data_IF_939832324267
#
_entry.id   IF_939832324267
#
_cell.length_a   1.000
_cell.length_b   1.000
_cell.length_c   1.000
_cell.angle_alpha   90.00
_cell.angle_beta   90.00
_cell.angle_gamma   90.00
#
_symmetry.space_group_name_H-M   'P 1'
#
loop_
_entity.id
_entity.type
_entity.pdbx_description
1 polymer ?
#
# COMPACT_ATOMS: atom_id res chain seq x y z
N UNK A 1 -51.47 16.35 -18.15
CA UNK A 1 -51.10 15.50 -16.81
C UNK A 1 -50.29 14.87 -17.29
N UNK A 2 -50.06 13.98 -17.91
CA UNK A 2 -48.89 13.29 -18.72
C UNK A 2 -47.82 13.34 -18.46
N UNK A 3 -47.35 14.99 -19.22
CA UNK A 3 -45.92 14.54 -19.13
C UNK A 3 -44.95 15.51 -18.24
N UNK A 4 -45.53 15.83 -16.77
CA UNK A 4 -45.12 15.76 -15.45
C UNK A 4 -44.51 14.86 -14.95
N UNK A 5 -45.04 13.90 -15.01
CA UNK A 5 -44.87 12.43 -14.49
C UNK A 5 -44.01 11.86 -15.52
N UNK A 6 -44.26 11.73 -16.69
CA UNK A 6 -42.66 11.44 -17.67
C UNK A 6 -41.73 12.18 -17.34
N UNK A 7 -41.11 13.39 -16.96
CA UNK A 7 -40.38 14.55 -16.63
C UNK A 7 -39.92 14.11 -15.59
N UNK A 8 -40.56 13.64 -14.23
CA UNK A 8 -40.29 13.26 -12.95
C UNK A 8 -39.42 12.06 -13.10
N UNK A 9 -39.62 10.91 -13.92
CA UNK A 9 -39.38 9.82 -14.06
C UNK A 9 -37.82 10.02 -14.58
N UNK A 10 -37.76 10.81 -15.79
CA UNK A 10 -36.43 10.99 -16.53
C UNK A 10 -35.94 11.31 -15.59
N UNK A 11 -36.03 12.39 -14.86
CA UNK A 11 -35.48 13.20 -13.79
C UNK A 11 -34.85 12.30 -12.42
N UNK A 12 -35.64 11.47 -11.88
CA UNK A 12 -35.46 10.67 -10.87
C UNK A 12 -34.11 9.46 -11.71
N UNK A 13 -34.19 8.65 -12.52
CA UNK A 13 -33.42 7.97 -13.18
C UNK A 13 -32.39 8.26 -13.82
N UNK A 14 -32.04 9.77 -14.29
CA UNK A 14 -31.11 10.06 -14.31
C UNK A 14 -30.13 10.40 -13.07
N UNK A 15 -30.62 11.15 -12.01
CA UNK A 15 -30.36 11.08 -10.54
C UNK A 15 -29.81 9.44 -10.13
N UNK A 16 -30.35 8.65 -10.01
CA UNK A 16 -30.11 7.29 -10.17
C UNK A 16 -28.77 6.85 -10.25
N UNK A 17 -28.90 7.24 -11.95
CA UNK A 17 -27.65 6.86 -12.84
C UNK A 17 -26.39 7.32 -12.57
N UNK A 18 -26.31 8.82 -12.08
CA UNK A 18 -25.58 9.82 -11.73
C UNK A 18 -24.90 9.34 -10.15
N UNK A 19 -25.88 8.90 -9.72
CA UNK A 19 -25.44 8.30 -7.87
C UNK A 19 -24.64 7.25 -7.90
N UNK A 20 -25.16 6.01 -9.22
CA UNK A 20 -24.40 5.11 -9.46
C UNK A 20 -22.74 4.85 -9.71
N UNK A 21 -23.37 5.91 -11.24
CA UNK A 21 -21.49 6.09 -11.58
C UNK A 21 -20.83 6.74 -10.41
N UNK A 22 -21.13 7.50 -9.93
CA UNK A 22 -20.31 8.13 -8.83
C UNK A 22 -19.84 7.45 -7.75
N UNK A 23 -20.76 6.65 -7.38
CA UNK A 23 -20.32 5.14 -6.41
C UNK A 23 -19.36 4.08 -6.87
N UNK A 24 -19.59 4.10 -8.36
CA UNK A 24 -18.31 3.52 -8.85
C UNK A 24 -17.40 3.93 -9.34
N UNK A 25 -17.39 5.05 -9.57
CA UNK A 25 -16.01 5.91 -9.85
C UNK A 25 -15.56 6.04 -8.34
N UNK A 26 -16.15 6.43 -7.04
CA UNK A 26 -15.67 6.15 -5.90
C UNK A 26 -15.21 5.07 -5.70
N UNK A 27 -15.62 3.47 -5.72
CA UNK A 27 -15.36 2.24 -5.36
C UNK A 27 -13.54 1.88 -6.32
N UNK A 28 -13.80 2.77 -7.39
CA UNK A 28 -12.55 2.16 -8.25
C UNK A 28 -11.57 3.41 -7.83
N UNK A 29 -11.39 4.23 -7.26
CA UNK A 29 -10.73 5.25 -6.30
C UNK A 29 -10.43 4.83 -5.20
N UNK A 30 -10.97 3.91 -4.48
CA UNK A 30 -10.77 3.34 -3.43
C UNK A 30 -9.67 2.31 -3.00
N UNK A 31 -10.34 0.85 -4.46
CA UNK A 31 -9.68 0.26 -4.50
C UNK A 31 -8.27 0.14 -5.12
N UNK A 32 -8.25 1.52 -6.03
CA UNK A 32 -6.66 1.71 -6.83
C UNK A 32 -6.01 2.57 -5.47
N UNK A 33 -6.33 3.35 -4.63
CA UNK A 33 -5.88 3.74 -3.59
C UNK A 33 -5.00 2.60 -3.01
N UNK A 34 -5.87 1.90 -2.36
CA UNK A 34 -5.84 0.33 -1.55
C UNK A 34 -4.34 -0.48 -1.59
N UNK A 35 -4.46 -0.20 -3.49
CA UNK A 35 -3.34 -1.17 -3.81
C UNK A 35 -2.23 -0.77 -4.41
N UNK A 36 -1.82 0.68 -4.21
CA UNK A 36 -0.81 1.36 -4.43
C UNK A 36 -0.65 1.58 -2.80
N UNK A 37 -1.42 1.67 -1.80
CA UNK A 37 -0.83 2.14 -0.55
C UNK A 37 0.11 0.41 -0.16
N UNK A 38 -0.93 -0.66 -0.28
CA UNK A 38 -0.52 -1.77 -0.06
C UNK A 38 0.97 -2.47 -1.13
N UNK A 39 1.09 -1.99 -2.01
CA UNK A 39 2.31 -2.32 -2.74
C UNK A 39 3.40 -1.09 -2.05
N UNK A 40 3.41 0.10 -1.81
CA UNK A 40 4.46 1.07 -1.11
C UNK A 40 4.72 0.20 0.11
N UNK A 41 3.79 -0.27 1.30
CA UNK A 41 3.90 -1.11 2.07
C UNK A 41 4.90 -2.30 2.40
N UNK A 42 4.55 -3.19 1.28
CA UNK A 42 5.32 -4.66 0.70
C UNK A 42 6.53 -3.98 0.10
N UNK A 43 6.92 -3.26 -0.52
CA UNK A 43 8.48 -2.59 -0.63
C UNK A 43 9.31 -2.30 0.29
N UNK A 44 8.83 -1.44 1.10
CA UNK A 44 9.18 -0.41 2.05
C UNK A 44 9.44 -2.09 3.59
N UNK A 45 8.41 -2.79 3.54
CA UNK A 45 8.95 -3.77 4.63
C UNK A 45 10.06 -4.78 3.93
N UNK A 46 9.77 -5.14 2.75
CA UNK A 46 10.77 -6.25 2.16
C UNK A 46 12.37 -5.26 2.63
N UNK A 47 12.49 -4.00 1.81
CA UNK A 47 14.00 -3.26 2.28
C UNK A 47 14.29 -3.39 3.93
N UNK A 48 13.18 -3.65 4.51
CA UNK A 48 13.41 -3.57 6.41
C UNK A 48 14.16 -4.82 6.46
N UNK A 49 13.56 -6.33 6.32
CA UNK A 49 13.48 -7.74 6.60
C UNK A 49 14.95 -7.44 5.75
N UNK A 50 15.48 -7.07 5.24
CA UNK A 50 16.81 -6.79 4.59
C UNK A 50 18.16 -6.27 5.16
N UNK A 51 17.63 -5.12 5.92
CA UNK A 51 17.91 -4.53 6.66
C UNK A 51 18.26 -4.86 7.97
N UNK A 52 17.16 -5.70 8.69
CA UNK A 52 16.86 -6.73 9.80
C UNK A 52 17.85 -7.86 9.42
N UNK A 53 18.25 -8.36 8.68
CA UNK A 53 18.71 -9.82 8.27
C UNK A 53 20.53 -9.22 8.32
N UNK A 54 20.62 -7.96 7.82
CA UNK A 54 22.29 -7.42 7.86
C UNK A 54 22.66 -7.24 9.46
N UNK A 55 21.57 -6.69 10.26
CA UNK A 55 21.54 -6.28 11.32
C UNK A 55 22.04 -7.39 12.49
N UNK A 56 21.24 -8.85 12.03
CA UNK A 56 21.52 -9.77 12.34
C UNK A 56 22.84 -10.48 12.49
N UNK A 57 23.45 -10.49 11.43
CA UNK A 57 24.68 -10.66 10.55
C UNK A 57 26.37 -10.15 11.23
N UNK A 58 25.66 -8.75 11.32
CA UNK A 58 26.31 -7.88 12.43
C UNK A 58 26.71 -8.17 13.91
N UNK A 59 25.42 -9.02 14.17
CA UNK A 59 25.95 -9.42 16.02
C UNK A 59 26.58 -10.74 15.89
N UNK A 60 26.68 -11.45 14.51
CA UNK A 60 27.38 -12.79 14.88
C UNK A 60 28.43 -12.70 14.00
N UNK A 61 28.53 -12.40 12.81
CA UNK A 61 30.03 -12.62 12.29
C UNK A 61 30.51 -11.13 11.82
N UNK A 62 29.79 -10.29 11.65
CA UNK A 62 29.83 -8.91 11.29
C UNK A 62 29.32 -9.18 10.11
N UNK A 63 29.67 -7.84 8.84
CA UNK A 63 29.33 -8.11 7.26
C UNK A 63 30.81 -8.03 6.99
N UNK A 64 30.91 -7.76 6.14
CA UNK A 64 31.76 -7.63 4.87
C UNK A 64 31.95 -6.02 4.72
N UNK A 65 32.99 -5.50 4.26
CA UNK A 65 33.24 -3.94 3.20
C UNK A 65 32.20 -3.69 2.49
N UNK A 66 31.49 -5.10 1.49
CA UNK A 66 30.92 -4.89 0.62
C UNK A 66 29.41 -5.13 1.02
N UNK A 67 29.21 -6.18 1.71
CA UNK A 67 27.85 -5.65 2.84
C UNK A 67 27.88 -4.51 3.71
N UNK A 68 28.58 -4.15 4.06
CA UNK A 68 28.32 -2.78 4.82
C UNK A 68 28.00 -1.55 3.44
N UNK A 69 28.23 -1.46 2.30
CA UNK A 69 27.68 -0.59 1.78
C UNK A 69 26.48 -1.17 0.84
N UNK A 70 25.97 -2.45 0.80
CA UNK A 70 24.72 -2.34 0.74
C UNK A 70 23.93 -2.02 1.54
N UNK A 71 24.08 -2.74 2.77
CA UNK A 71 23.33 -1.74 4.07
C UNK A 71 23.18 -0.74 3.95
N UNK A 72 24.59 0.47 3.53
CA UNK A 72 23.54 1.60 3.46
C UNK A 72 22.98 1.98 2.72
N UNK A 73 23.29 1.48 1.17
CA UNK A 73 22.35 1.31 0.29
C UNK A 73 21.03 1.42 0.20
N UNK A 74 20.66 0.25 0.87
CA UNK A 74 19.27 -0.28 1.18
C UNK A 74 18.83 0.84 2.23
N UNK A 75 19.54 1.49 3.67
CA UNK A 75 19.04 2.39 4.18
C UNK A 75 18.32 3.54 3.17
N UNK A 76 19.66 4.32 2.29
CA UNK A 76 18.98 5.37 1.52
C UNK A 76 17.51 4.86 1.09
N UNK A 77 17.70 3.65 0.49
CA UNK A 77 16.63 3.52 -0.72
C UNK A 77 15.57 3.93 0.16
N UNK A 78 15.63 2.98 1.07
CA UNK A 78 14.46 3.01 1.94
C UNK A 78 13.68 4.21 2.74
N UNK A 79 14.69 5.30 2.70
CA UNK A 79 14.21 6.64 2.73
C UNK A 79 13.89 7.67 2.32
N UNK A 80 14.83 7.22 0.97
CA UNK A 80 13.91 7.70 -0.33
C UNK A 80 12.56 7.30 -0.74
N UNK A 81 12.36 6.14 -0.81
CA UNK A 81 11.18 5.65 -0.77
C UNK A 81 9.88 5.96 0.27
N UNK A 82 9.96 6.42 1.43
CA UNK A 82 9.36 6.42 2.52
C UNK A 82 9.15 8.21 2.15
N UNK A 83 10.27 9.19 1.70
CA UNK A 83 9.80 10.64 1.24
C UNK A 83 9.40 10.56 0.17
N UNK A 84 9.49 10.29 -1.09
CA UNK A 84 8.12 9.80 -2.00
C UNK A 84 7.19 9.46 -1.79
N UNK A 85 6.87 8.14 -0.60
CA UNK A 85 5.50 7.95 -0.49
C UNK A 85 4.97 9.20 0.23
N UNK A 86 5.50 9.48 1.23
CA UNK A 86 5.26 10.99 2.19
C UNK A 86 4.77 12.13 1.22
N UNK A 87 5.31 12.37 0.18
CA UNK A 87 5.29 13.37 -0.82
C UNK A 87 3.96 13.12 -1.82
N UNK A 88 3.79 11.58 -2.35
CA UNK A 88 2.56 11.24 -3.16
C UNK A 88 1.33 11.49 -2.05
N UNK A 89 1.08 11.10 -0.95
CA UNK A 89 0.34 10.86 -0.08
C UNK A 89 -0.35 12.66 0.75
N UNK A 90 0.44 13.44 0.68
CA UNK A 90 0.36 14.46 1.51
C UNK A 90 -0.77 14.99 1.29
N UNK A 91 -1.65 15.48 2.06
CA UNK A 91 -2.64 16.15 2.36
C UNK A 91 -4.29 15.40 1.78
N UNK A 92 -3.97 14.02 0.98
CA UNK A 92 -4.71 13.09 0.55
C UNK A 92 -5.52 12.24 1.73
N UNK A 93 -4.79 12.67 3.59
CA UNK A 93 -5.45 11.98 4.31
C UNK A 93 -5.03 10.11 4.64
N UNK A 94 -4.36 9.75 3.44
CA UNK A 94 -4.63 8.42 3.09
C UNK A 94 -2.63 8.05 4.48
N UNK A 95 -3.05 6.95 5.02
CA UNK A 95 -1.60 6.42 5.75
C UNK A 95 -1.36 5.43 5.08
N UNK A 96 -0.53 5.38 4.55
CA UNK A 96 0.27 4.16 3.28
C UNK A 96 1.20 3.06 4.09
N UNK A 97 1.83 3.79 4.98
CA UNK A 97 2.80 3.32 5.87
C UNK A 97 2.34 1.65 5.91
N UNK A 98 3.40 0.31 5.98
CA UNK A 98 2.87 -0.52 6.19
C UNK A 98 2.38 -0.92 7.65
N UNK A 99 1.20 -1.65 7.60
CA UNK A 99 0.62 -1.72 9.27
C UNK A 99 1.55 -2.92 9.78
N UNK A 100 1.80 -2.38 11.12
CA UNK A 100 2.57 -3.19 12.23
C UNK A 100 2.75 -4.25 11.67
N UNK A 101 3.76 -5.56 12.12
CA UNK A 101 3.47 -6.66 11.92
C UNK A 101 2.72 -7.41 12.39
N UNK A 102 2.14 -8.28 11.96
CA UNK A 102 1.26 -9.37 12.48
C UNK A 102 2.32 -10.31 12.74
N UNK A 103 2.68 -10.56 14.31
CA UNK A 103 3.92 -11.58 14.64
C UNK A 103 3.92 -12.90 13.90
N UNK A 104 5.79 -12.52 13.65
CA UNK A 104 5.71 -13.93 12.58
C UNK A 104 5.19 -15.07 12.76
N UNK A 105 3.74 -15.11 12.19
CA UNK A 105 3.52 -16.74 12.47
C UNK A 105 4.02 -17.56 11.48
N UNK A 106 5.04 -18.14 12.91
CA UNK A 106 5.97 -19.65 11.95
C UNK A 106 4.88 -20.57 11.01
N UNK A 107 5.10 -20.42 9.85
CA UNK A 107 4.39 -21.36 8.64
C UNK A 107 4.86 -22.29 8.48
N UNK A 108 4.64 -23.05 9.76
CA UNK A 108 4.81 -24.90 9.37
C UNK A 108 4.80 -25.41 8.36
N UNK A 109 6.05 -25.37 7.36
CA UNK A 109 5.90 -25.87 6.35
C UNK A 109 5.87 -27.36 6.65
N UNK A 110 4.60 -27.94 6.20
CA UNK A 110 4.65 -29.49 6.14
C UNK A 110 5.69 -30.06 5.54
N UNK A 111 6.60 -30.93 6.21
CA UNK A 111 7.53 -31.77 6.20
C UNK A 111 6.20 -32.45 5.12
N UNK A 112 7.01 -33.19 3.89
CA UNK A 112 7.09 -33.90 2.88
C UNK A 112 7.86 -34.98 2.66
N UNK A 113 7.21 -36.25 3.45
CA UNK A 113 7.79 -37.47 3.41
C UNK A 113 7.79 -37.76 2.29
#
# INVERSE_FOLDING_TARGET
MNDRIRQAGEFLRDTVQQATRQALSDHDDAMLRRGFTSAAGITVRRIQEMLDASKEQMKSTGLTKAEQAQYAQLEELKSGLEADYDRYWQGTGVDWRPLKPIAKGIVRRPEQQ
#
